data_IF_794290486818
#
_entry.id   IF_794290486818
#
_cell.length_a   1.000
_cell.length_b   1.000
_cell.length_c   1.000
_cell.angle_alpha   90.00
_cell.angle_beta   90.00
_cell.angle_gamma   90.00
#
_symmetry.space_group_name_H-M   'P 1'
#
loop_
_entity.id
_entity.type
_entity.pdbx_description
1 polymer ?
#
# COMPACT_ATOMS: atom_id res chain seq x y z
N UNK A 1 -12.19 -0.96 -7.94
CA UNK A 1 -12.01 -2.72 -7.80
C UNK A 1 -10.73 -2.58 -8.14
N UNK A 2 -9.80 -3.60 -7.82
CA UNK A 2 -8.29 -4.24 -8.05
C UNK A 2 -7.98 -5.75 -8.32
N UNK A 3 -7.48 -5.19 -9.33
CA UNK A 3 -7.00 -6.56 -9.92
C UNK A 3 -5.80 -7.38 -8.88
N UNK A 4 -5.85 -8.19 -8.24
CA UNK A 4 -4.81 -8.69 -6.80
C UNK A 4 -4.16 -9.91 -7.46
N UNK A 5 -3.27 -10.43 -7.15
CA UNK A 5 -3.37 -11.93 -7.32
C UNK A 5 -3.89 -13.05 -7.15
N UNK A 6 -5.06 -12.51 -6.03
CA UNK A 6 -5.73 -13.60 -5.44
C UNK A 6 -7.30 -12.87 -6.38
N UNK A 7 -7.20 -12.40 -7.56
CA UNK A 7 -8.56 -12.21 -7.95
C UNK A 7 -8.62 -10.81 -7.66
N UNK A 8 -9.99 -10.35 -9.04
CA UNK A 8 -10.19 -9.20 -8.91
C UNK A 8 -10.87 -8.97 -7.76
N UNK A 9 -11.29 -7.85 -6.82
CA UNK A 9 -11.62 -7.46 -5.20
C UNK A 9 -11.71 -6.32 -4.52
N UNK A 10 -12.48 -5.88 -3.85
CA UNK A 10 -12.22 -4.67 -2.67
C UNK A 10 -12.19 -5.25 -1.59
N UNK A 11 -11.27 -4.34 -1.07
CA UNK A 11 -10.61 -4.61 0.63
C UNK A 11 -11.94 -4.50 1.36
N UNK A 12 -12.44 -5.48 2.41
CA UNK A 12 -13.29 -5.01 3.84
C UNK A 12 -12.39 -6.09 5.03
N UNK A 13 -13.55 -5.66 5.89
CA UNK A 13 -12.94 -6.46 6.95
C UNK A 13 -11.35 -5.41 7.47
N UNK A 14 -10.90 -6.32 7.98
CA UNK A 14 -9.46 -5.90 8.66
C UNK A 14 -8.27 -5.53 7.78
N UNK A 15 -8.53 -5.84 6.79
CA UNK A 15 -7.61 -5.24 5.54
C UNK A 15 -7.57 -3.89 4.77
N UNK A 16 -9.45 -3.59 5.16
CA UNK A 16 -9.56 -2.81 4.57
C UNK A 16 -9.22 -1.76 5.70
N UNK A 17 -9.00 -1.96 7.38
CA UNK A 17 -9.04 -1.61 8.58
C UNK A 17 -7.55 -1.05 8.14
N UNK A 18 -6.47 -1.63 8.21
CA UNK A 18 -5.49 -1.83 7.98
C UNK A 18 -4.86 -0.43 7.54
N UNK A 19 -5.39 -0.50 5.74
CA UNK A 19 -5.11 0.13 4.86
C UNK A 19 -5.57 1.58 5.11
N UNK A 20 -6.98 1.68 5.36
CA UNK A 20 -7.07 2.93 5.99
C UNK A 20 -6.78 3.72 7.20
N UNK A 21 -6.37 2.53 8.05
CA UNK A 21 -5.80 3.65 8.89
C UNK A 21 -4.15 4.11 8.85
N UNK A 22 -3.20 3.33 7.59
CA UNK A 22 -2.45 3.60 7.00
C UNK A 22 -2.08 4.60 6.21
N UNK A 23 -3.19 4.96 5.28
CA UNK A 23 -3.54 5.87 4.73
C UNK A 23 -3.45 7.29 5.26
N UNK A 24 -4.73 7.21 6.38
CA UNK A 24 -4.95 8.07 7.29
C UNK A 24 -3.72 8.91 7.75
N UNK A 25 -2.46 8.14 7.99
CA UNK A 25 -0.94 8.65 8.73
C UNK A 25 0.04 9.26 7.42
N UNK A 26 -0.02 8.59 6.40
CA UNK A 26 0.10 9.15 4.81
C UNK A 26 0.19 10.58 4.58
N UNK A 27 -1.65 10.88 4.67
CA UNK A 27 -2.36 12.19 4.70
C UNK A 27 -1.84 13.07 5.41
N UNK A 28 -1.60 12.71 6.84
CA UNK A 28 -1.06 13.49 7.98
C UNK A 28 0.44 13.84 7.69
N UNK A 29 1.38 13.40 6.95
CA UNK A 29 2.18 13.26 6.31
C UNK A 29 2.44 13.96 4.89
N UNK A 30 1.72 14.18 4.14
CA UNK A 30 1.58 14.88 3.15
C UNK A 30 1.24 16.13 3.39
N UNK A 31 0.34 15.81 4.25
CA UNK A 31 -0.48 17.42 4.68
C UNK A 31 0.78 18.19 5.30
N UNK A 32 1.55 17.43 5.78
CA UNK A 32 2.74 18.36 6.58
C UNK A 32 3.94 18.30 5.67
N UNK A 33 4.00 18.01 4.87
CA UNK A 33 5.11 18.25 3.19
C UNK A 33 4.75 19.65 2.80
N UNK A 34 3.06 19.22 2.56
CA UNK A 34 2.38 20.86 2.16
C UNK A 34 2.75 21.93 2.74
N UNK A 35 2.78 22.15 3.68
CA UNK A 35 3.00 22.99 4.79
C UNK A 35 4.71 23.42 5.01
N UNK A 36 5.01 22.82 4.97
CA UNK A 36 6.95 22.68 4.97
C UNK A 36 7.49 23.23 3.71
N UNK A 37 7.61 24.74 4.08
CA UNK A 37 8.07 25.33 2.33
C UNK A 37 9.54 25.18 2.29
N UNK A 38 10.38 24.27 3.57
CA UNK A 38 11.47 24.08 3.19
C UNK A 38 12.01 22.61 1.86
N UNK A 39 11.46 22.53 1.67
CA UNK A 39 11.27 21.25 0.93
C UNK A 39 12.18 20.44 0.99
N UNK A 40 11.86 20.46 2.09
CA UNK A 40 12.84 18.86 2.85
C UNK A 40 11.60 17.63 2.24
N UNK A 41 11.79 16.50 1.27
CA UNK A 41 11.30 15.16 1.62
C UNK A 41 10.48 14.58 3.39
N UNK A 42 9.75 14.75 3.69
CA UNK A 42 9.65 14.54 5.25
C UNK A 42 9.28 12.45 4.96
N UNK A 43 8.50 12.41 4.42
CA UNK A 43 8.11 11.13 4.25
C UNK A 43 8.48 10.30 2.76
N UNK A 44 9.65 9.81 2.67
CA UNK A 44 10.45 9.27 1.79
C UNK A 44 9.78 7.30 2.47
N UNK A 45 9.33 6.45 1.72
CA UNK A 45 8.76 5.07 2.10
C UNK A 45 10.13 3.88 1.82
N UNK A 46 10.90 4.18 1.17
CA UNK A 46 11.79 3.41 0.13
C UNK A 46 11.22 2.92 -0.96
N UNK A 47 10.04 3.20 -1.25
CA UNK A 47 9.82 3.08 -2.93
C UNK A 47 10.04 3.96 -3.88
N UNK A 48 11.40 3.70 -4.37
CA UNK A 48 11.71 4.73 -5.44
C UNK A 48 10.81 4.94 -6.63
N UNK A 49 9.97 4.54 -7.03
CA UNK A 49 8.72 4.92 -7.90
C UNK A 49 7.34 5.95 -7.45
N UNK A 50 7.60 6.09 -6.01
CA UNK A 50 6.12 6.58 -5.33
C UNK A 50 7.20 7.68 -4.92
N UNK A 51 8.41 7.61 -4.14
CA UNK A 51 9.41 9.04 -3.82
C UNK A 51 9.42 10.00 -4.51
N UNK A 52 10.11 9.31 -5.65
CA UNK A 52 10.27 10.23 -6.75
C UNK A 52 9.35 11.18 -7.19
N UNK A 53 8.20 10.97 -7.28
CA UNK A 53 6.82 11.74 -7.60
C UNK A 53 7.09 12.76 -6.64
N UNK A 54 6.78 14.28 -7.41
CA UNK A 54 6.02 15.16 -6.66
C UNK A 54 5.24 14.95 -5.40
N UNK A 55 5.14 15.92 -4.67
CA UNK A 55 4.26 15.62 -3.45
C UNK A 55 2.28 15.57 -4.04
N UNK A 56 2.36 16.55 -5.14
CA UNK A 56 0.76 16.21 -5.75
C UNK A 56 0.33 15.43 -6.41
N UNK A 57 1.68 14.46 -7.39
CA UNK A 57 1.44 13.43 -7.88
C UNK A 57 1.41 11.83 -6.70
N UNK A 58 1.77 12.00 -5.84
CA UNK A 58 1.99 11.12 -4.98
C UNK A 58 0.47 11.12 -4.08
N UNK A 59 -0.47 12.34 -3.92
CA UNK A 59 -1.25 12.84 -3.34
C UNK A 59 -2.73 12.21 -4.00
N UNK A 60 -2.63 12.40 -5.58
CA UNK A 60 -3.65 11.86 -6.96
C UNK A 60 -3.26 10.18 -6.38
N UNK A 61 -2.06 9.50 -6.32
CA UNK A 61 -1.91 8.22 -6.47
C UNK A 61 -2.56 7.69 -5.56
N UNK A 62 -2.30 8.05 -4.11
CA UNK A 62 -3.13 7.85 -3.00
C UNK A 62 -4.63 7.77 -2.75
N UNK A 63 -5.16 8.85 -3.82
CA UNK A 63 -6.45 9.08 -4.14
C UNK A 63 -6.76 7.91 -4.51
N UNK A 64 -6.34 7.42 -6.22
CA UNK A 64 -6.68 6.57 -6.73
C UNK A 64 -6.51 5.04 -6.11
N UNK A 65 -5.57 4.75 -5.80
CA UNK A 65 -5.29 3.84 -5.00
C UNK A 65 -6.02 3.61 -3.75
N UNK A 66 -6.63 4.02 -3.05
CA UNK A 66 -7.43 4.07 -1.81
C UNK A 66 -8.52 3.77 -2.59
N UNK A 67 -9.38 4.32 -3.56
CA UNK A 67 -10.27 4.54 -4.17
C UNK A 67 -10.59 2.69 -5.13
N UNK A 68 -9.78 2.36 -5.50
CA UNK A 68 -9.11 1.52 -6.46
C UNK A 68 -9.25 0.20 -5.62
N UNK A 69 -9.15 -0.24 -4.10
CA UNK A 69 -8.88 -0.96 -3.35
C UNK A 69 -9.80 -1.00 -2.25
N UNK A 70 -10.86 0.19 -2.02
CA UNK A 70 -11.95 0.52 -1.19
C UNK A 70 -13.24 0.69 -1.61
N UNK A 71 -13.27 0.79 -2.67
CA UNK A 71 -14.69 1.70 -3.40
C UNK A 71 -15.00 0.30 -4.54
N UNK A 72 -16.05 -0.70 -3.86
CA UNK A 72 -17.42 -1.34 -4.75
C UNK A 72 -17.76 -0.58 -6.06
N UNK A 73 -18.26 0.69 -6.11
CA UNK A 73 -18.62 1.15 -7.31
C UNK A 73 -17.94 1.66 -8.20
N UNK A 74 -16.52 1.52 -7.79
CA UNK A 74 -15.34 1.62 -9.22
C UNK A 74 -15.56 0.88 -9.84
N UNK A 75 -15.19 1.42 -11.30
CA UNK A 75 -14.35 0.19 -12.02
C UNK A 75 -13.22 0.03 -11.63
N UNK A 76 -12.57 -1.00 -12.50
CA UNK A 76 -11.57 -1.49 -12.74
C UNK A 76 -10.08 -0.65 -12.90
N UNK A 77 -9.37 -0.21 -11.89
CA UNK A 77 -7.92 0.76 -12.45
C UNK A 77 -7.65 -0.09 -13.55
N UNK A 78 -6.96 0.16 -14.14
CA UNK A 78 -5.35 -0.52 -15.22
C UNK A 78 -4.26 -0.35 -13.94
N UNK A 79 -3.80 -1.26 -13.90
CA UNK A 79 -2.36 -1.63 -13.04
C UNK A 79 -1.18 -1.12 -13.96
N UNK A 80 -0.92 0.45 -12.67
CA UNK A 80 0.22 0.78 -13.80
C UNK A 80 1.63 0.77 -12.91
N UNK A 81 2.90 0.97 -12.70
CA UNK A 81 4.27 0.65 -12.14
C UNK A 81 3.85 1.58 -11.33
N UNK A 82 3.41 3.18 -11.37
CA UNK A 82 3.29 3.71 -10.11
C UNK A 82 1.75 3.62 -9.19
N UNK A 83 0.77 2.99 -9.69
CA UNK A 83 0.18 2.53 -8.64
C UNK A 83 0.12 1.43 -8.15
N UNK A 84 0.91 0.39 -8.46
CA UNK A 84 1.43 -0.94 -7.76
C UNK A 84 2.64 -0.10 -6.91
N UNK A 85 3.50 0.55 -7.05
CA UNK A 85 4.49 1.41 -6.35
C UNK A 85 4.10 1.83 -4.58
N UNK A 86 2.95 2.53 -5.53
CA UNK A 86 1.54 3.06 -4.19
C UNK A 86 1.40 2.52 -3.39
N UNK A 87 1.14 0.91 -3.88
CA UNK A 87 0.49 -0.31 -2.73
C UNK A 87 1.75 -0.27 -2.31
N UNK A 88 2.62 -0.41 -2.70
CA UNK A 88 3.83 -0.80 -2.26
C UNK A 88 4.33 -0.17 -0.74
N UNK A 89 4.01 1.12 -1.10
CA UNK A 89 4.48 2.21 0.01
C UNK A 89 3.68 2.57 0.92
N UNK A 90 2.16 1.68 1.03
CA UNK A 90 1.55 1.58 1.63
C UNK A 90 1.83 0.87 2.93
N UNK A 91 2.55 -0.31 2.14
CA UNK A 91 3.32 -1.35 3.10
C UNK A 91 4.73 -1.21 3.77
N UNK A 92 5.30 -0.14 3.28
CA UNK A 92 6.77 0.20 3.64
C UNK A 92 6.32 0.71 5.24
N UNK A 93 4.96 1.86 4.34
CA UNK A 93 4.80 2.64 6.08
C UNK A 93 4.12 1.77 6.81
N UNK A 94 3.35 0.66 6.59
CA UNK A 94 3.12 -0.50 7.87
C UNK A 94 4.62 -0.99 8.70
N UNK A 95 5.36 -1.45 7.69
CA UNK A 95 6.89 -1.66 8.40
C UNK A 95 7.60 -0.76 9.45
N UNK A 96 7.18 0.61 8.74
CA UNK A 96 7.86 1.51 9.16
C UNK A 96 7.39 1.97 10.85
N UNK A 97 5.64 2.11 10.73
CA UNK A 97 4.89 1.80 11.79
C UNK A 97 5.37 0.88 13.08
N UNK A 98 5.35 -0.42 12.87
CA UNK A 98 5.65 -1.59 13.56
C UNK A 98 7.09 -1.52 14.28
N UNK A 99 8.01 -1.09 13.04
CA UNK A 99 9.58 -0.64 13.92
C UNK A 99 9.31 0.56 15.19
N UNK A 100 8.74 1.80 14.25
CA UNK A 100 8.54 2.60 15.75
C UNK A 100 7.57 1.97 17.34
N UNK A 101 6.67 1.12 16.90
CA UNK A 101 5.47 0.68 17.86
C UNK A 101 6.94 -0.26 18.72
N UNK A 102 8.06 -0.85 18.14
CA UNK A 102 8.46 -1.78 18.94
C UNK A 102 10.06 -0.95 19.70
N UNK A 103 10.28 0.08 18.99
CA UNK A 103 11.22 1.10 19.33
C UNK A 103 10.63 1.95 20.66
N UNK A 104 9.11 2.39 20.12
CA UNK A 104 8.60 3.31 21.53
C UNK A 104 8.33 2.05 22.99
N UNK A 105 7.70 0.37 22.84
CA UNK A 105 7.78 -0.01 23.67
C UNK A 105 8.77 -0.57 24.39
N UNK A 106 10.61 -0.28 23.21
CA UNK A 106 12.17 -0.52 24.26
C UNK A 106 12.40 0.74 25.26
N UNK A 107 11.73 1.86 24.85
CA UNK A 107 11.97 3.40 25.13
C UNK A 107 10.98 3.56 26.47
N UNK A 108 9.55 3.28 26.24
CA UNK A 108 8.84 3.89 27.16
C UNK A 108 8.31 3.13 27.86
N UNK A 109 8.48 1.36 27.90
CA UNK A 109 7.98 0.01 28.43
C UNK A 109 6.43 -0.12 28.75
N UNK A 110 5.62 0.57 27.70
CA UNK A 110 3.93 0.26 27.34
C UNK A 110 4.14 0.92 26.34
N UNK A 111 4.23 0.17 25.18
CA UNK A 111 3.60 0.50 23.68
C UNK A 111 2.62 0.05 23.49
N UNK A 112 1.60 1.04 23.02
CA UNK A 112 0.50 0.22 21.99
C UNK A 112 0.64 -0.70 21.16
N UNK A 113 0.37 -1.97 20.88
CA UNK A 113 0.23 -2.73 19.77
C UNK A 113 -0.47 -2.03 18.98
N UNK A 114 -0.82 -1.18 18.34
CA UNK A 114 -1.91 -0.71 17.84
C UNK A 114 -2.10 -1.44 15.93
N UNK A 115 -0.80 -1.04 15.36
CA UNK A 115 -0.71 -1.48 14.16
C UNK A 115 -0.07 -3.08 14.32
N UNK A 116 0.38 -3.11 15.18
CA UNK A 116 0.54 -5.00 14.94
C UNK A 116 -0.47 -5.71 15.19
N UNK A 117 -1.77 -5.03 16.01
CA UNK A 117 -2.82 -5.61 16.24
C UNK A 117 -3.63 -5.75 14.88
N UNK A 118 -3.58 -4.86 14.16
CA UNK A 118 -4.16 -4.53 13.05
C UNK A 118 -3.29 -5.08 11.89
N UNK A 119 -2.13 -5.57 11.56
CA UNK A 119 -1.61 -6.60 10.86
C UNK A 119 -1.65 -8.05 11.23
N UNK A 120 -2.07 -8.52 12.63
CA UNK A 120 -2.26 -9.29 12.74
C UNK A 120 -3.84 -10.41 12.52
N UNK A 121 -4.52 -9.01 12.90
CA UNK A 121 -6.05 -8.81 12.28
C UNK A 121 -6.32 -9.27 10.71
N UNK A 122 -5.58 -8.04 10.12
CA UNK A 122 -5.72 -8.80 8.42
C UNK A 122 -5.42 -9.88 8.11
N UNK A 123 -4.41 -10.69 8.50
CA UNK A 123 -3.37 -11.60 8.13
C UNK A 123 -4.82 -12.90 8.58
N UNK A 124 -5.17 -12.75 9.41
CA UNK A 124 -6.01 -13.61 10.17
C UNK A 124 -7.00 -13.59 10.16
N UNK A 125 -7.57 -12.51 9.08
CA UNK A 125 -9.33 -12.27 8.84
C UNK A 125 -9.13 -12.73 7.20
N UNK A 126 -10.07 -14.13 6.99
CA UNK A 126 -10.24 -14.95 5.89
C UNK A 126 -11.14 -13.77 5.04
N UNK A 127 -9.94 -13.18 4.21
CA UNK A 127 -10.53 -12.36 2.57
C UNK A 127 -11.41 -13.38 1.99
N UNK A 128 -12.69 -12.71 1.75
CA UNK A 128 -13.27 -13.20 0.72
C UNK A 128 -12.07 -13.66 -0.53
N UNK A 129 -12.38 -15.44 -0.86
CA UNK A 129 -11.39 -15.91 -1.83
C UNK A 129 -10.38 -16.94 -1.30
N UNK A 130 -9.56 -16.49 -0.01
CA UNK A 130 -8.97 -16.97 0.81
C UNK A 130 -9.42 -18.40 1.07
N UNK A 131 -8.83 -19.44 0.59
CA UNK A 131 -9.29 -21.02 1.38
C UNK A 131 -9.09 -20.99 2.82
N UNK A 132 -10.31 -21.38 3.50
CA UNK A 132 -9.65 -21.41 5.30
C UNK A 132 -8.14 -22.11 5.61
N UNK A 133 -7.39 -21.36 6.27
CA UNK A 133 -6.20 -21.89 6.38
C UNK A 133 -5.94 -23.33 6.67
N UNK A 134 -6.21 -24.23 6.59
CA UNK A 134 -6.57 -25.71 6.29
C UNK A 134 -6.32 -26.64 5.55
N UNK A 135 -5.98 -26.04 3.95
CA UNK A 135 -5.55 -27.34 3.08
C UNK A 135 -4.52 -26.76 1.91
N UNK A 136 -3.62 -26.39 2.40
CA UNK A 136 -2.45 -26.83 0.81
C UNK A 136 -1.79 -25.56 0.65
N UNK A 137 -1.37 -24.80 1.25
CA UNK A 137 0.05 -23.56 0.48
C UNK A 137 0.78 -23.72 2.25
N UNK A 138 2.45 -24.12 1.73
CA UNK A 138 3.31 -24.36 2.60
C UNK A 138 3.38 -23.66 4.26
N UNK A 139 3.45 -24.79 5.19
CA UNK A 139 4.08 -24.84 6.21
C UNK A 139 5.58 -23.83 6.73
N UNK A 140 5.53 -22.53 6.08
CA UNK A 140 6.87 -21.67 6.17
C UNK A 140 6.40 -20.59 6.93
N UNK A 141 5.05 -20.32 7.73
CA UNK A 141 4.33 -19.50 9.02
C UNK A 141 3.75 -20.50 9.98
N UNK A 142 5.03 -21.14 10.77
CA UNK A 142 4.50 -22.19 11.18
C UNK A 142 4.00 -21.57 12.95
N UNK A 143 4.52 -20.48 13.01
CA UNK A 143 4.06 -19.47 14.20
C UNK A 143 3.79 -17.85 13.81
N UNK A 144 2.84 -17.26 13.34
CA UNK A 144 2.61 -15.97 13.50
C UNK A 144 3.28 -15.41 14.74
N UNK A 145 4.38 -14.32 14.73
CA UNK A 145 4.64 -13.29 15.58
C UNK A 145 3.64 -12.87 16.52
N UNK A 146 3.93 -13.07 17.80
CA UNK A 146 3.05 -12.94 19.26
C UNK A 146 3.40 -11.11 19.42
N UNK A 147 1.74 -10.40 19.22
CA UNK A 147 1.75 -9.32 18.92
C UNK A 147 2.83 -8.33 20.21
N UNK A 148 3.44 -8.79 20.96
CA UNK A 148 4.36 -8.42 21.74
C UNK A 148 5.95 -8.55 21.74
N UNK A 149 6.15 -9.34 20.06
CA UNK A 149 7.30 -9.71 19.51
C UNK A 149 7.85 -8.76 19.26
N UNK A 150 8.92 -8.14 19.22
CA UNK A 150 9.99 -7.14 18.74
C UNK A 150 11.13 -7.46 17.56
N UNK A 151 11.26 -8.99 17.56
CA UNK A 151 12.17 -9.41 16.09
C UNK A 151 11.13 -8.64 14.83
N UNK A 152 11.81 -7.78 14.11
CA UNK A 152 11.45 -7.22 12.85
C UNK A 152 11.28 -7.91 11.74
N UNK A 153 11.98 -8.80 11.47
CA UNK A 153 12.40 -9.70 10.80
C UNK A 153 10.80 -10.70 10.57
N UNK A 154 10.22 -10.91 11.74
CA UNK A 154 9.14 -11.58 11.59
C UNK A 154 8.17 -10.77 10.80
N UNK A 155 8.08 -9.57 10.92
CA UNK A 155 6.81 -8.44 11.16
C UNK A 155 7.23 -8.41 9.53
N UNK A 156 7.99 -8.23 9.03
CA UNK A 156 8.47 -8.21 7.98
C UNK A 156 8.12 -8.80 6.81
N UNK A 157 8.41 -10.30 7.61
CA UNK A 157 7.78 -11.25 6.54
C UNK A 157 5.84 -11.62 6.08
N UNK A 158 5.24 -10.80 7.31
CA UNK A 158 3.55 -11.10 7.58
C UNK A 158 3.61 -9.98 6.49
N UNK A 159 3.95 -8.54 7.25
CA UNK A 159 3.76 -7.77 5.69
C UNK A 159 3.82 -7.76 4.47
N UNK A 160 4.65 -8.37 4.04
CA UNK A 160 5.08 -8.83 2.50
C UNK A 160 4.51 -9.69 2.25
N UNK A 161 3.86 -11.01 3.19
CA UNK A 161 2.55 -11.61 2.51
C UNK A 161 1.05 -11.07 2.21
N UNK A 162 0.79 -9.53 3.03
CA UNK A 162 -0.16 -9.21 3.04
C UNK A 162 -0.08 -8.75 1.91
N UNK A 163 1.26 -7.10 1.33
CA UNK A 163 1.22 -7.12 0.00
C UNK A 163 0.78 -7.82 -1.21
N UNK A 164 1.50 -8.97 -0.91
CA UNK A 164 1.52 -9.98 -2.24
C UNK A 164 0.14 -10.18 -2.64
N UNK A 165 -0.60 -10.17 -1.52
CA UNK A 165 -2.38 -10.92 -1.68
C UNK A 165 -3.03 -9.41 -2.40
N UNK A 166 -2.72 -8.33 -2.02
CA UNK A 166 -3.02 -7.12 -2.86
C UNK A 166 -2.55 -7.12 -4.39
N UNK A 167 -1.17 -6.58 -4.55
CA UNK A 167 -0.23 -6.68 -5.49
C UNK A 167 -0.57 -7.98 -6.54
N UNK A 168 -0.94 -7.66 -7.85
CA UNK A 168 -0.68 -8.43 -8.88
C UNK A 168 0.55 -9.24 -9.22
N UNK A 169 1.49 -8.47 -9.40
CA UNK A 169 3.21 -9.05 -9.39
C UNK A 169 3.77 -7.54 -8.72
N UNK A 170 5.59 -7.99 -9.22
CA UNK A 170 6.32 -6.73 -8.27
C UNK A 170 7.00 -6.18 -9.82
N UNK A 171 6.39 -6.51 -11.13
CA UNK A 171 7.01 -5.81 -12.19
C UNK A 171 7.23 -3.99 -11.95
N UNK A 172 6.56 -3.15 -10.91
CA UNK A 172 7.15 -1.77 -10.86
C UNK A 172 8.55 -1.88 -10.38
N UNK A 173 8.89 -2.85 -9.05
CA UNK A 173 10.20 -2.87 -9.11
C UNK A 173 11.55 -3.50 -10.35
N UNK A 174 11.04 -3.13 -11.23
CA UNK A 174 12.33 -3.72 -12.64
C UNK A 174 12.25 -2.31 -13.24
N UNK A 175 11.39 -1.34 -13.02
CA UNK A 175 11.34 -0.09 -13.45
C UNK A 175 12.99 0.91 -14.01
N UNK A 176 14.01 0.77 -12.75
CA UNK A 176 15.06 1.27 -13.09
C UNK A 176 16.16 0.41 -14.01
N UNK A 177 15.40 -0.87 -14.47
CA UNK A 177 16.20 -1.60 -15.31
C UNK A 177 15.37 -1.54 -17.07
N UNK A 178 14.29 -0.76 -16.75
CA UNK A 178 13.26 -1.04 -18.33
C UNK A 178 12.86 0.10 -18.62
N UNK A 179 13.09 1.42 -17.76
CA UNK A 179 12.58 2.76 -18.28
C UNK A 179 14.26 3.25 -18.80
N UNK A 180 14.97 3.20 -18.31
CA UNK A 180 16.30 3.92 -18.61
C UNK A 180 16.91 2.97 -20.22
N UNK A 181 16.49 2.04 -20.23
CA UNK A 181 16.73 1.02 -21.63
C UNK A 181 16.30 1.65 -22.95
N UNK A 182 17.10 1.03 -24.15
CA UNK A 182 16.81 1.10 -25.50
C UNK A 182 14.99 0.95 -25.87
N UNK A 183 14.30 1.68 -26.12
CA UNK A 183 13.49 1.32 -26.13
C UNK A 183 13.22 -0.19 -27.07
N UNK A 184 13.72 -0.35 -28.51
CA UNK A 184 13.53 -2.19 -28.62
C UNK A 184 13.72 -3.55 -27.51
N UNK A 185 14.65 -2.61 -26.85
CA UNK A 185 15.06 -3.88 -25.93
C UNK A 185 14.39 -3.78 -24.58
N UNK A 186 13.21 -2.58 -23.85
CA UNK A 186 12.67 -2.37 -22.88
C UNK A 186 11.21 -3.26 -23.51
N UNK A 187 10.82 -3.00 -24.79
CA UNK A 187 10.00 -3.72 -25.32
C UNK A 187 10.36 -5.15 -25.48
N UNK A 188 11.12 -5.80 -25.67
CA UNK A 188 11.62 -7.12 -25.88
C UNK A 188 11.43 -7.51 -24.54
N UNK A 189 12.02 -7.23 -23.50
CA UNK A 189 11.97 -7.25 -22.28
C UNK A 189 10.33 -7.51 -21.65
N UNK A 190 10.15 -6.34 -21.75
CA UNK A 190 7.76 -6.72 -21.51
C UNK A 190 7.49 -7.40 -22.06
N UNK A 191 7.61 -7.76 -23.17
CA UNK A 191 6.98 -9.18 -23.94
C UNK A 191 7.81 -9.96 -23.38
N UNK A 192 8.74 -10.36 -23.12
CA UNK A 192 9.49 -11.80 -22.70
C UNK A 192 8.30 -12.15 -21.00
N UNK A 193 8.82 -10.52 -20.14
CA UNK A 193 8.18 -11.03 -19.26
C UNK A 193 6.30 -10.61 -19.26
N UNK A 194 5.86 -10.71 -19.82
CA UNK A 194 4.60 -10.51 -19.70
C UNK A 194 4.02 -9.14 -19.58
N UNK A 195 4.87 -7.96 -19.54
CA UNK A 195 4.23 -7.07 -18.97
C UNK A 195 3.46 -5.68 -20.01
N UNK A 196 2.66 -4.88 -19.44
CA UNK A 196 1.80 -4.37 -20.81
C UNK A 196 2.95 -3.40 -20.69
N UNK A 197 3.13 -2.86 -22.84
CA UNK A 197 3.47 -2.15 -23.05
C UNK A 197 3.20 -0.26 -22.44
N UNK A 198 2.17 -0.11 -21.99
CA UNK A 198 1.62 1.03 -21.13
C UNK A 198 1.81 0.96 -19.93
N UNK A 199 2.51 -0.24 -19.03
CA UNK A 199 2.45 -0.16 -18.04
C UNK A 199 3.64 0.46 -16.83
N UNK A 200 5.20 0.82 -17.51
CA UNK A 200 5.50 1.80 -17.11
C UNK A 200 5.22 3.32 -17.97
N UNK A 201 4.13 3.24 -18.79
CA UNK A 201 4.53 4.80 -19.54
C UNK A 201 3.14 5.91 -18.97
N UNK A 202 2.18 4.94 -18.16
CA UNK A 202 1.10 5.67 -17.75
C UNK A 202 1.23 7.17 -17.07
N UNK A 203 1.24 8.43 -17.33
CA UNK A 203 1.62 9.09 -16.35
C UNK A 203 0.93 9.50 -15.08
N UNK A 204 1.46 9.65 -13.76
CA UNK A 204 0.67 9.45 -12.48
C UNK A 204 -0.71 10.68 -12.52
N UNK A 205 -1.57 10.38 -12.21
CA UNK A 205 -2.65 11.31 -11.75
C UNK A 205 -2.21 12.75 -11.24
N UNK A 206 -2.56 13.42 -11.92
CA UNK A 206 -2.08 15.39 -12.37
C UNK A 206 -3.15 15.83 -10.98
N UNK A 207 -2.54 16.53 -10.34
CA UNK A 207 -2.91 16.92 -9.16
C UNK A 207 -2.65 18.83 -9.15
N UNK A 208 -2.84 19.55 -8.85
CA UNK A 208 -2.38 20.92 -9.12
C UNK A 208 -2.57 21.47 -7.53
N UNK A 209 -1.36 22.19 -7.40
CA UNK A 209 -1.07 22.97 -6.17
C UNK A 209 -2.00 23.27 -5.23
N UNK A 210 -3.15 24.23 -6.07
CA UNK A 210 -4.22 24.88 -5.18
C UNK A 210 -5.27 23.54 -5.27
N UNK A 211 -5.17 22.89 -5.90
CA UNK A 211 -6.53 21.58 -5.54
C UNK A 211 -5.71 20.65 -4.31
N UNK A 212 -4.62 20.23 -4.12
CA UNK A 212 -4.02 19.24 -3.37
C UNK A 212 -4.69 19.78 -2.19
N UNK A 213 -4.79 20.29 -1.21
CA UNK A 213 -5.53 20.46 -0.16
C UNK A 213 -6.80 20.21 -0.03
N UNK A 214 -7.57 20.47 -1.12
CA UNK A 214 -8.92 20.00 -1.15
C UNK A 214 -8.94 17.76 -1.14
N UNK A 215 -8.40 17.85 -2.40
CA UNK A 215 -7.83 16.41 -2.57
C UNK A 215 -7.62 15.53 -1.18
N UNK A 216 -6.62 15.92 -0.50
CA UNK A 216 -6.53 15.54 0.87
C UNK A 216 -7.44 15.28 1.87
N UNK A 217 -8.20 16.59 2.07
CA UNK A 217 -9.46 16.51 2.63
C UNK A 217 -10.54 15.63 1.98
N UNK A 218 -10.80 15.57 0.73
CA UNK A 218 -11.55 14.43 0.65
C UNK A 218 -11.70 13.28 0.42
N UNK A 219 -9.97 12.61 0.44
CA UNK A 219 -9.65 11.62 0.16
C UNK A 219 -9.60 10.70 2.12
N UNK A 220 -9.50 12.13 3.12
CA UNK A 220 -9.79 12.08 4.11
C UNK A 220 -11.20 11.43 4.58
N UNK A 221 -11.43 12.54 4.06
CA UNK A 221 -13.42 12.23 4.43
C UNK A 221 -14.22 10.89 4.03
N UNK A 222 -13.82 10.27 2.63
CA UNK A 222 -13.46 9.01 1.79
C UNK A 222 -13.51 7.75 3.07
N UNK A 223 -12.06 8.33 3.02
CA UNK A 223 -11.27 6.97 4.27
C UNK A 223 -12.21 6.98 6.18
N UNK A 224 -12.92 7.79 6.33
CA UNK A 224 -13.55 8.07 7.43
C UNK A 224 -15.20 6.87 6.88
N UNK A 225 -15.80 7.56 5.95
CA UNK A 225 -17.11 6.78 5.64
C UNK A 225 -16.59 5.25 5.27
N UNK A 226 -15.53 5.01 4.83
CA UNK A 226 -14.84 3.61 4.40
C UNK A 226 -14.48 2.60 5.29
N UNK A 227 -14.01 3.09 6.83
CA UNK A 227 -13.76 2.50 8.35
C UNK A 227 -15.17 2.12 8.55
N UNK A 228 -16.16 2.43 8.20
CA UNK A 228 -17.28 2.52 8.73
C UNK A 228 -17.85 0.78 8.78
N UNK A 229 -17.73 -0.29 9.39
CA UNK A 229 -18.31 -1.39 9.13
C UNK A 229 -19.63 -0.94 8.35
N UNK A 230 -19.83 -1.88 6.66
CA UNK A 230 -20.95 -1.85 6.22
C UNK A 230 -21.73 -2.62 6.86
N UNK A 231 -22.96 -2.03 7.35
CA UNK A 231 -24.14 -3.33 7.93
C UNK A 231 -24.27 -4.10 7.03
N UNK A 232 -24.42 -5.42 7.35
CA UNK A 232 -24.81 -6.93 6.15
C UNK A 232 -26.32 -6.43 6.05
N UNK A 233 -26.54 -6.16 4.88
CA UNK A 233 -27.80 -6.54 3.99
C UNK A 233 -28.38 -7.42 4.26
#
# INVERSE_FOLDING_TARGET
>A
MWHTSTGDRTLSGAEATLIVQTCVKMIDALEWELRDDSGAVVCETGVELYDDQWVYQRIGLLNDVCRGLLNQGQAMLALTAELEATVMAIFETIKSHVELEIDAGHCFGDSCCEIRSLVLAAYGYDAPGSEPIGAGIDDDLDDLPDPWCDEIEQWDLVVELLADRILWDRDFEMASMIVDEEPEMAEAYKQVLGIDNDYFSMAPPEVHEVEAPSCLHDLRDFLNQSALPRRPR
#
